data_IF_346134350780
#
_entry.id   IF_346134350780
#
_cell.length_a   1.000
_cell.length_b   1.000
_cell.length_c   1.000
_cell.angle_alpha   90.00
_cell.angle_beta   90.00
_cell.angle_gamma   90.00
#
_symmetry.space_group_name_H-M   'P 1'
#
loop_
_entity.id
_entity.type
_entity.pdbx_description
1 polymer ?
#
# COMPACT_ATOMS: atom_id res chain seq x y z
N UNK A 1 -1.83 5.37 33.00
CA UNK A 1 -1.12 6.78 33.76
C UNK A 1 -2.79 7.72 33.48
N UNK A 2 -2.90 8.29 35.05
CA UNK A 2 -3.89 9.01 34.74
C UNK A 2 -4.64 10.29 34.18
N UNK A 3 -5.24 10.51 33.48
CA UNK A 3 -5.38 11.81 32.51
C UNK A 3 -5.04 12.99 33.25
N UNK A 4 -5.12 13.23 34.20
CA UNK A 4 -4.36 14.20 35.10
C UNK A 4 -2.91 14.68 34.95
N UNK A 5 -2.09 13.14 35.22
CA UNK A 5 -0.81 13.56 34.80
C UNK A 5 -0.33 13.30 33.44
N UNK A 6 -1.05 12.64 32.63
CA UNK A 6 -1.29 12.95 31.08
C UNK A 6 -1.24 14.64 30.96
N UNK A 7 -2.43 15.24 30.88
CA UNK A 7 -2.48 16.72 30.83
C UNK A 7 -1.13 17.68 31.67
N UNK A 8 -0.50 17.19 32.98
CA UNK A 8 0.20 17.86 32.93
C UNK A 8 1.57 17.68 32.70
N UNK A 9 2.03 16.28 32.17
CA UNK A 9 2.93 16.08 31.32
C UNK A 9 3.12 16.51 29.81
N UNK A 10 2.11 16.57 29.28
CA UNK A 10 1.66 16.77 27.87
C UNK A 10 1.20 18.36 27.91
N UNK A 11 2.21 19.16 28.37
CA UNK A 11 2.39 20.68 27.91
C UNK A 11 3.46 20.34 26.26
N UNK A 12 2.58 19.75 25.27
CA UNK A 12 3.35 20.17 23.91
C UNK A 12 3.03 21.35 23.50
N UNK A 13 4.11 22.59 23.49
CA UNK A 13 3.97 23.68 22.82
C UNK A 13 2.88 24.13 22.13
N UNK A 14 1.58 24.37 22.82
CA UNK A 14 0.50 24.99 22.24
C UNK A 14 -0.38 24.05 22.33
N UNK A 15 -0.02 22.94 22.30
CA UNK A 15 -1.21 21.49 21.86
C UNK A 15 -2.37 21.56 23.45
N UNK A 16 -3.29 21.51 23.86
CA UNK A 16 -4.27 21.53 24.47
C UNK A 16 -4.73 20.35 24.39
N UNK A 17 -4.41 19.02 25.06
CA UNK A 17 -4.91 17.75 25.09
C UNK A 17 -6.78 17.46 25.54
N UNK A 18 -7.50 17.29 24.59
CA UNK A 18 -9.07 17.22 24.65
C UNK A 18 -9.79 15.58 25.50
N UNK A 19 -9.35 14.89 24.87
CA UNK A 19 -9.75 13.43 24.61
C UNK A 19 -8.89 12.35 24.55
N UNK A 20 -9.01 10.93 24.48
CA UNK A 20 -8.67 9.87 24.26
C UNK A 20 -9.64 9.49 22.93
N UNK A 21 -8.54 9.77 21.86
CA UNK A 21 -9.19 8.74 20.31
C UNK A 21 -9.16 7.18 20.23
N UNK A 22 -8.24 6.64 20.44
CA UNK A 22 -7.94 5.25 20.42
C UNK A 22 -6.59 4.69 21.47
N UNK A 23 -6.63 3.40 22.01
CA UNK A 23 -6.02 2.91 22.59
C UNK A 23 -5.52 1.69 22.21
N UNK A 24 -4.10 1.56 21.60
CA UNK A 24 -3.53 0.20 20.54
C UNK A 24 -2.92 -0.61 21.61
N UNK A 25 -2.07 -1.65 20.83
CA UNK A 25 -1.37 -2.51 21.91
C UNK A 25 -0.19 -1.76 22.07
N UNK A 26 0.43 -0.72 21.37
CA UNK A 26 1.64 0.04 21.33
C UNK A 26 1.78 1.48 21.66
N UNK A 27 0.34 2.27 21.23
CA UNK A 27 0.16 3.81 21.28
C UNK A 27 -1.10 4.06 21.64
N UNK A 28 -0.93 5.10 22.72
CA UNK A 28 -2.55 6.01 22.74
C UNK A 28 -2.50 6.77 21.56
N UNK A 29 -3.42 7.19 21.15
CA UNK A 29 -4.02 8.18 20.18
C UNK A 29 -5.23 9.38 21.28
N UNK A 30 -4.71 10.51 20.61
CA UNK A 30 -5.07 12.07 21.55
C UNK A 30 -5.71 12.37 20.80
N UNK A 31 -6.85 13.61 20.93
CA UNK A 31 -7.00 14.37 19.88
C UNK A 31 -6.57 15.94 21.63
N UNK A 32 -6.24 16.62 20.27
CA UNK A 32 -5.45 17.58 21.05
C UNK A 32 -6.09 19.41 19.82
N UNK A 33 -6.49 20.26 20.64
CA UNK A 33 -6.52 21.25 19.81
C UNK A 33 -5.46 22.61 20.19
N UNK A 34 -4.77 23.32 19.03
CA UNK A 34 -4.29 24.21 18.95
C UNK A 34 -4.73 25.27 17.59
N UNK A 35 -4.31 26.46 17.76
CA UNK A 35 -4.92 27.84 17.42
C UNK A 35 -6.13 27.34 16.56
N UNK A 36 -7.51 26.79 17.43
CA UNK A 36 -8.34 26.59 16.52
C UNK A 36 -8.84 25.17 15.93
N UNK A 37 -7.59 24.73 15.35
CA UNK A 37 -7.09 23.59 15.04
C UNK A 37 -7.24 22.37 15.68
N UNK A 38 -8.05 21.13 15.14
CA UNK A 38 -7.71 19.78 15.94
C UNK A 38 -6.56 18.84 15.40
N UNK A 39 -5.95 18.40 15.94
CA UNK A 39 -4.86 17.57 15.94
C UNK A 39 -5.02 15.96 16.37
N UNK A 40 -4.17 15.05 15.46
CA UNK A 40 -3.96 13.40 16.89
C UNK A 40 -2.95 13.28 17.11
N UNK A 41 -2.52 13.45 18.21
CA UNK A 41 -1.28 13.00 19.39
C UNK A 41 -1.01 11.58 19.55
N UNK A 42 -0.37 10.90 18.84
CA UNK A 42 0.15 9.59 18.80
C UNK A 42 1.63 9.16 19.58
N UNK A 43 1.06 8.61 20.73
CA UNK A 43 2.26 8.85 21.71
C UNK A 43 2.60 7.20 22.26
N UNK A 44 3.83 6.84 21.96
CA UNK A 44 3.78 4.86 22.52
C UNK A 44 3.53 4.79 23.77
N UNK A 45 3.20 4.00 24.31
CA UNK A 45 2.75 3.12 25.68
C UNK A 45 4.10 2.87 26.38
N UNK A 46 4.56 3.23 27.21
CA UNK A 46 4.99 3.15 28.02
C UNK A 46 5.21 2.12 29.13
N UNK A 47 5.26 1.13 28.68
CA UNK A 47 4.56 0.01 29.61
C UNK A 47 4.86 0.13 31.40
N UNK A 48 4.24 -0.08 31.94
CA UNK A 48 4.24 0.04 33.67
C UNK A 48 5.48 -1.14 34.28
N UNK A 49 5.72 -2.01 33.47
CA UNK A 49 6.72 -3.02 33.72
C UNK A 49 7.96 -2.75 32.80
N UNK A 50 8.10 -1.98 31.96
CA UNK A 50 9.15 -1.89 31.17
C UNK A 50 8.96 -0.43 30.67
N UNK A 51 10.66 -0.08 30.83
CA UNK A 51 11.07 1.66 31.05
C UNK A 51 11.05 1.47 29.07
N UNK A 52 10.70 2.20 28.05
CA UNK A 52 11.19 2.38 27.00
C UNK A 52 12.49 2.22 26.44
N UNK A 53 12.82 0.93 25.99
CA UNK A 53 14.06 0.76 25.76
C UNK A 53 14.53 1.60 24.50
N UNK A 54 15.71 2.41 24.77
CA UNK A 54 16.17 3.63 23.46
C UNK A 54 16.31 2.60 21.99
N UNK A 55 16.33 1.13 21.89
CA UNK A 55 15.96 0.44 20.61
C UNK A 55 14.46 1.31 20.21
N UNK A 56 13.62 1.05 21.09
CA UNK A 56 11.60 0.85 20.85
C UNK A 56 11.48 2.82 20.64
N UNK A 57 12.29 3.78 21.27
CA UNK A 57 12.28 4.90 20.96
C UNK A 57 12.65 5.49 19.26
N UNK A 58 14.17 4.94 19.12
CA UNK A 58 14.28 4.84 18.04
C UNK A 58 13.54 4.20 16.77
N UNK A 59 13.20 3.18 17.35
CA UNK A 59 12.41 3.09 15.64
C UNK A 59 10.47 3.37 15.59
N UNK A 60 10.50 3.94 16.71
CA UNK A 60 8.75 5.05 17.23
C UNK A 60 9.51 6.14 15.76
N UNK A 61 10.80 7.17 16.33
CA UNK A 61 11.22 8.23 15.74
C UNK A 61 11.34 8.00 14.18
N UNK A 62 12.40 6.87 14.42
CA UNK A 62 12.37 6.35 12.74
C UNK A 62 11.01 6.15 11.91
N UNK A 63 9.98 5.63 12.53
CA UNK A 63 8.66 5.55 12.22
C UNK A 63 8.21 6.52 11.42
N UNK A 64 8.34 7.83 12.16
CA UNK A 64 7.59 8.72 12.23
C UNK A 64 8.38 9.86 11.60
N UNK A 65 9.88 9.82 11.22
CA UNK A 65 10.51 10.16 9.75
C UNK A 65 10.14 9.77 8.82
N UNK A 66 9.76 8.55 8.39
CA UNK A 66 9.72 7.78 7.32
C UNK A 66 8.20 8.50 6.97
N UNK A 67 7.44 8.00 7.84
CA UNK A 67 6.02 8.54 7.83
C UNK A 67 6.26 10.22 6.99
N UNK A 68 6.59 10.91 7.56
CA UNK A 68 6.82 12.23 7.54
C UNK A 68 7.21 12.67 6.30
N UNK A 69 7.99 12.25 5.41
CA UNK A 69 8.35 12.01 3.91
C UNK A 69 7.00 11.84 2.82
N UNK A 70 6.32 11.13 3.27
CA UNK A 70 5.27 10.90 2.62
C UNK A 70 4.30 11.99 1.97
N UNK A 71 4.22 12.35 0.53
CA UNK A 71 3.15 13.64 0.58
C UNK A 71 2.41 12.97 -0.04
N UNK A 72 1.09 12.40 0.29
CA UNK A 72 0.09 11.86 -0.79
C UNK A 72 -1.75 12.66 -0.31
N UNK A 73 -2.49 12.68 -1.39
CA UNK A 73 -3.29 13.10 -0.62
C UNK A 73 -4.55 11.99 0.55
N UNK A 74 -4.39 10.48 -0.02
CA UNK A 74 -4.55 9.30 0.77
C UNK A 74 -3.60 9.12 2.33
N UNK A 75 -2.79 9.59 2.66
CA UNK A 75 -2.11 9.23 3.73
C UNK A 75 -2.07 10.63 4.34
N UNK A 76 -2.22 9.84 5.73
CA UNK A 76 -2.89 10.88 6.53
C UNK A 76 -1.36 11.79 7.44
N UNK A 77 -1.53 13.22 7.62
CA UNK A 77 0.37 13.52 7.08
C UNK A 77 0.30 13.95 8.79
N UNK A 78 1.49 13.56 8.71
CA UNK A 78 2.49 14.37 10.08
C UNK A 78 2.86 15.51 9.76
N UNK A 79 2.53 16.72 10.85
CA UNK A 79 3.05 17.74 10.84
C UNK A 79 4.26 17.95 11.80
N UNK A 80 4.44 17.17 13.29
CA UNK A 80 5.11 17.14 13.91
C UNK A 80 5.70 15.95 14.70
N UNK A 81 6.78 15.60 14.95
CA UNK A 81 7.47 14.57 15.81
C UNK A 81 8.36 14.78 16.66
N UNK A 82 8.39 14.23 17.78
CA UNK A 82 9.93 14.92 18.61
C UNK A 82 9.57 13.95 19.86
N UNK A 83 11.04 13.95 20.85
CA UNK A 83 10.99 13.43 22.06
C UNK A 83 10.40 13.87 23.42
N UNK A 84 10.12 15.09 23.17
CA UNK A 84 10.17 16.08 24.61
C UNK A 84 8.77 16.40 24.39
N UNK A 85 8.10 17.24 26.21
CA UNK A 85 8.71 16.72 26.96
C UNK A 85 8.60 14.76 26.92
N UNK A 86 7.88 14.46 25.88
CA UNK A 86 8.12 12.48 25.78
C UNK A 86 7.49 12.39 24.23
N UNK A 87 8.14 11.14 23.97
CA UNK A 87 7.85 10.73 22.62
C UNK A 87 7.18 10.81 21.76
N UNK A 88 6.42 11.72 20.63
CA UNK A 88 5.03 11.69 20.08
C UNK A 88 5.05 11.72 18.39
N UNK A 89 4.39 11.71 17.65
CA UNK A 89 3.96 11.98 16.69
C UNK A 89 2.60 12.91 16.65
N UNK A 90 2.80 14.46 15.78
CA UNK A 90 1.31 15.39 15.74
C UNK A 90 1.22 14.83 14.38
N UNK A 91 -0.37 14.30 13.82
CA UNK A 91 -1.03 14.00 12.45
C UNK A 91 -2.04 15.16 12.59
N UNK A 92 -2.51 14.49 11.43
CA UNK A 92 -4.04 14.95 10.51
C UNK A 92 -5.13 14.47 11.66
N UNK A 93 -6.26 15.42 12.42
CA UNK A 93 -7.19 14.60 12.80
C UNK A 93 -8.09 13.99 12.25
N UNK A 94 -8.53 12.88 11.73
CA UNK A 94 -9.22 12.17 11.31
C UNK A 94 -10.31 11.51 12.26
N UNK A 95 -11.68 11.38 11.66
CA UNK A 95 -12.76 11.35 13.07
C UNK A 95 -13.24 10.16 13.34
N UNK A 96 -13.07 9.25 12.31
CA UNK A 96 -13.59 7.69 12.26
C UNK A 96 -12.91 6.89 11.30
N UNK A 97 -12.33 5.63 11.75
CA UNK A 97 -11.65 4.43 10.82
C UNK A 97 -12.77 3.92 10.01
N UNK A 98 -12.30 3.71 8.95
CA UNK A 98 -13.45 2.45 8.38
C UNK A 98 -13.60 1.17 8.90
N UNK A 99 -13.62 0.73 9.95
CA UNK A 99 -13.52 -0.50 10.96
C UNK A 99 -15.09 -0.16 11.35
N UNK A 100 -15.62 1.14 11.52
CA UNK A 100 -16.44 1.60 12.08
C UNK A 100 -17.70 1.90 11.36
N UNK A 101 -17.67 1.75 10.18
CA UNK A 101 -18.49 2.20 8.86
C UNK A 101 -18.55 0.86 8.06
N UNK A 102 -17.35 0.16 7.48
CA UNK A 102 -17.18 -0.90 6.97
C UNK A 102 -18.51 -2.15 6.85
N UNK A 103 -19.73 -2.34 7.69
CA UNK A 103 -20.74 -3.03 7.13
C UNK A 103 -21.87 -2.17 6.55
N UNK A 104 -21.83 -0.95 6.42
CA UNK A 104 -22.65 0.21 5.81
C UNK A 104 -22.11 0.24 3.92
N UNK A 105 -21.10 -0.06 4.16
CA UNK A 105 -20.79 0.23 2.47
C UNK A 105 -21.32 -0.17 1.62
N UNK A 106 -21.87 0.49 0.30
CA UNK A 106 -21.60 -0.20 -0.95
C UNK A 106 -21.36 -0.49 -1.99
N UNK A 107 -21.11 -1.59 -2.97
CA UNK A 107 -19.88 -1.92 -3.86
C UNK A 107 -19.09 -0.64 -4.41
N UNK A 108 -20.18 0.67 -5.00
CA UNK A 108 -19.29 1.79 -5.67
C UNK A 108 -18.19 2.52 -4.33
N UNK A 109 -18.77 2.61 -3.02
CA UNK A 109 -17.96 2.75 -1.62
C UNK A 109 -16.80 2.35 -1.59
N UNK A 110 -16.84 1.18 -1.41
CA UNK A 110 -16.00 0.65 -1.50
C UNK A 110 -14.76 0.29 -2.42
N UNK A 111 -15.23 0.08 -3.74
CA UNK A 111 -14.56 0.17 -4.69
C UNK A 111 -13.71 1.60 -4.75
N UNK A 112 -14.28 2.71 -4.58
CA UNK A 112 -13.69 4.14 -4.54
C UNK A 112 -12.99 4.19 -2.94
N UNK A 113 -13.12 3.80 -2.29
CA UNK A 113 -11.97 3.61 -1.03
C UNK A 113 -10.79 2.83 -1.14
N UNK A 114 -11.01 1.26 -1.52
CA UNK A 114 -9.85 0.79 -1.93
C UNK A 114 -8.82 1.64 -3.26
N UNK A 115 -9.69 2.10 -4.12
CA UNK A 115 -8.79 2.71 -5.25
C UNK A 115 -7.87 3.74 -4.76
N UNK A 116 -8.26 4.65 -3.74
CA UNK A 116 -7.54 5.68 -2.85
C UNK A 116 -6.30 4.93 -2.19
N UNK A 117 -6.99 4.19 -1.14
CA UNK A 117 -5.87 3.24 -0.77
C UNK A 117 -4.60 2.70 -1.55
N UNK A 118 -5.26 2.17 -2.55
CA UNK A 118 -3.96 1.47 -3.51
C UNK A 118 -3.41 3.05 -4.13
N UNK A 119 -3.96 4.15 -4.50
CA UNK A 119 -2.96 4.99 -5.31
C UNK A 119 -1.99 5.77 -3.79
N UNK A 120 -2.56 5.26 -2.39
CA UNK A 120 -1.44 5.80 -1.44
C UNK A 120 -0.56 4.58 -1.37
N UNK A 121 -0.44 3.35 -1.34
CA UNK A 121 0.33 1.90 -1.51
C UNK A 121 1.55 2.00 -2.83
N UNK A 122 0.58 2.55 -4.20
CA UNK A 122 1.63 2.91 -5.05
C UNK A 122 2.25 3.91 -4.92
N UNK A 123 2.31 5.02 -4.54
CA UNK A 123 3.00 5.94 -3.91
C UNK A 123 3.86 5.60 -2.98
N UNK A 124 3.71 5.01 -2.32
CA UNK A 124 4.82 4.35 -1.10
C UNK A 124 5.62 3.65 -2.16
N UNK A 125 4.81 2.86 -2.36
CA UNK A 125 6.02 1.49 -3.39
C UNK A 125 7.13 2.19 -3.63
N UNK A 126 6.85 3.12 -4.67
CA UNK A 126 7.30 3.68 -5.55
C UNK A 126 8.82 4.47 -4.85
N UNK A 127 8.28 5.14 -3.39
CA UNK A 127 9.40 5.48 -3.00
C UNK A 127 9.97 4.15 -1.80
N UNK A 128 9.84 3.12 -2.30
CA UNK A 128 10.53 1.88 -1.55
C UNK A 128 10.49 1.46 0.10
N UNK A 129 9.01 2.22 -0.03
CA UNK A 129 8.37 2.61 1.49
C UNK A 129 7.04 0.99 1.65
N UNK A 130 6.84 -0.10 2.28
CA UNK A 130 6.31 -0.77 2.07
C UNK A 130 5.00 -0.87 3.65
N UNK A 131 3.66 -0.74 3.72
CA UNK A 131 3.27 -0.39 4.90
C UNK A 131 3.18 -1.71 5.74
N UNK A 132 3.04 -2.87 4.90
CA UNK A 132 2.75 -3.91 6.71
C UNK A 132 1.50 -4.42 7.53
N UNK A 133 0.91 -3.50 7.12
CA UNK A 133 -0.44 -3.38 8.19
C UNK A 133 -1.58 -3.07 7.72
N UNK A 134 -1.68 -3.09 6.52
CA UNK A 134 -3.49 -2.58 5.92
C UNK A 134 -4.58 -3.40 6.23
N UNK A 135 -5.47 -2.82 6.75
CA UNK A 135 -6.45 -3.04 7.56
C UNK A 135 -7.74 -2.04 8.22
N UNK A 136 -9.00 -2.48 8.21
CA UNK A 136 -10.01 -1.45 8.32
C UNK A 136 -9.61 -0.19 9.43
N UNK A 137 -9.00 -0.69 10.56
CA UNK A 137 -8.57 0.23 11.85
C UNK A 137 -7.56 1.28 11.53
N UNK A 138 -6.38 1.33 10.26
CA UNK A 138 -5.86 1.83 9.60
C UNK A 138 -5.59 2.69 8.43
N UNK A 139 -7.24 3.03 8.38
CA UNK A 139 -7.52 3.55 7.63
C UNK A 139 -8.89 4.77 7.73
N UNK A 140 -8.37 5.96 7.50
CA UNK A 140 -8.89 7.00 8.73
C UNK A 140 -10.04 7.94 7.67
N UNK A 141 -10.94 8.66 7.89
CA UNK A 141 -11.87 9.48 7.44
C UNK A 141 -11.42 10.33 7.47
N UNK A 142 -10.66 11.47 6.96
CA UNK A 142 -10.73 13.03 7.32
C UNK A 142 -11.34 13.88 6.23
N UNK A 143 -12.96 14.51 6.73
CA UNK A 143 -13.73 14.44 6.00
C UNK A 143 -14.24 13.41 5.37
N UNK A 144 -14.26 13.48 3.83
CA UNK A 144 -14.83 12.23 2.94
C UNK A 144 -14.03 11.54 2.39
N UNK A 145 -13.11 11.80 2.17
CA UNK A 145 -12.03 11.16 2.19
C UNK A 145 -10.74 10.05 3.30
N UNK A 146 -10.82 9.29 2.55
CA UNK A 146 -9.89 7.91 2.98
C UNK A 146 -8.39 8.04 3.07
N UNK A 147 -7.66 7.88 4.28
CA UNK A 147 -6.42 8.39 4.50
C UNK A 147 -5.69 7.33 4.98
N UNK A 148 -4.72 6.21 4.83
CA UNK A 148 -4.39 5.27 5.40
C UNK A 148 -3.14 6.15 6.12
N UNK A 149 -2.94 5.24 7.19
CA UNK A 149 -2.44 5.54 8.85
C UNK A 149 -1.19 4.69 9.05
N UNK A 150 -0.64 5.03 10.12
CA UNK A 150 0.33 3.90 11.02
C UNK A 150 0.91 3.23 9.73
N UNK A 151 2.17 4.04 8.99
CA UNK A 151 2.93 3.48 8.03
C UNK A 151 4.35 2.75 9.37
N UNK A 152 3.68 2.19 10.04
CA UNK A 152 4.70 1.14 11.09
C UNK A 152 5.91 0.35 10.47
N UNK A 153 7.36 0.53 10.45
CA UNK A 153 8.14 -0.14 9.68
C UNK A 153 8.07 -1.48 10.55
N UNK A 154 7.94 -0.84 12.32
CA UNK A 154 8.48 -1.36 13.57
C UNK A 154 7.89 -3.00 13.40
N UNK A 155 6.45 -3.39 12.48
CA UNK A 155 6.10 -4.46 13.25
C UNK A 155 7.37 -6.19 12.58
N UNK A 156 7.82 -5.23 11.84
CA UNK A 156 9.07 -6.75 11.88
C UNK A 156 9.64 -7.20 12.53
N UNK A 157 9.81 -6.95 13.84
CA UNK A 157 10.95 -7.28 14.79
C UNK A 157 10.04 -8.45 16.37
N UNK A 158 8.53 -8.31 15.71
CA UNK A 158 7.70 -9.27 16.83
C UNK A 158 8.19 -10.26 16.18
N UNK A 159 8.80 -10.66 14.88
CA UNK A 159 9.49 -12.25 15.01
C UNK A 159 10.68 -12.36 15.72
N UNK A 160 11.29 -11.03 16.25
CA UNK A 160 12.57 -11.59 17.12
C UNK A 160 12.44 -12.06 18.63
N UNK A 161 10.88 -11.23 19.26
CA UNK A 161 10.53 -12.15 20.38
C UNK A 161 9.44 -12.89 19.86
N UNK A 162 10.75 -14.68 20.02
CA UNK A 162 9.96 -15.71 20.03
C UNK A 162 8.77 -16.02 21.29
N UNK A 163 8.20 -15.25 22.10
CA UNK A 163 7.41 -15.19 23.39
C UNK A 163 6.22 -13.67 23.19
N UNK A 164 6.18 -13.18 22.38
CA UNK A 164 5.04 -11.93 22.52
C UNK A 164 3.73 -12.31 22.00
N UNK A 165 3.35 -12.89 22.15
CA UNK A 165 1.72 -13.41 22.34
C UNK A 165 0.97 -12.22 21.00
N UNK A 166 0.79 -12.39 20.34
CA UNK A 166 -0.05 -11.66 19.21
C UNK A 166 -1.37 -11.42 20.16
N UNK A 167 -1.09 -10.33 20.27
CA UNK A 167 -2.22 -9.66 20.58
C UNK A 167 -3.78 -9.32 20.18
N UNK A 168 -4.52 -10.11 19.75
CA UNK A 168 -5.51 -10.07 18.37
C UNK A 168 -5.26 -11.62 17.45
N UNK A 169 -6.48 -11.59 16.46
CA UNK A 169 -6.64 -12.77 15.54
C UNK A 169 -5.94 -11.83 14.03
N UNK A 170 -5.11 -12.55 13.62
CA UNK A 170 -3.93 -11.86 12.56
C UNK A 170 -5.12 -11.89 11.20
N UNK A 171 -6.27 -10.89 11.00
CA UNK A 171 -6.92 -11.30 10.36
C UNK A 171 -6.51 -10.84 8.80
N UNK A 172 -5.69 -10.04 8.60
CA UNK A 172 -5.23 -9.74 7.21
C UNK A 172 -3.53 -9.96 7.27
N UNK A 173 -2.61 -10.83 8.21
CA UNK A 173 -1.60 -11.43 7.89
C UNK A 173 -1.38 -12.06 6.91
N UNK A 174 -0.20 -11.91 5.99
CA UNK A 174 0.02 -12.69 4.58
C UNK A 174 1.23 -13.99 5.30
N UNK A 175 0.60 -14.66 4.50
CA UNK A 175 1.65 -16.29 4.66
C UNK A 175 3.06 -16.16 5.52
N UNK A 176 3.82 -15.05 4.34
CA UNK A 176 5.36 -14.95 4.92
C UNK A 176 5.26 -13.86 5.90
N UNK A 177 4.21 -12.74 6.41
CA UNK A 177 4.41 -12.77 8.04
C UNK A 177 4.26 -13.71 8.89
N UNK A 178 3.26 -15.18 8.84
CA UNK A 178 3.18 -15.87 9.81
C UNK A 178 4.48 -16.63 9.72
N UNK A 179 5.03 -17.57 8.38
CA UNK A 179 5.71 -18.52 8.17
C UNK A 179 6.84 -17.84 7.38
N UNK A 180 7.65 -17.02 7.21
CA UNK A 180 9.02 -16.24 6.47
C UNK A 180 9.61 -17.41 5.80
N UNK A 181 10.11 -18.46 6.93
CA UNK A 181 11.04 -19.67 6.16
C UNK A 181 10.46 -20.46 5.07
N UNK A 182 8.88 -20.99 5.08
CA UNK A 182 8.29 -21.21 3.91
C UNK A 182 8.09 -20.45 2.51
N UNK A 183 7.61 -19.15 2.88
CA UNK A 183 6.75 -18.38 2.19
C UNK A 183 7.61 -16.98 1.81
N UNK A 184 8.98 -17.37 2.47
CA UNK A 184 9.99 -16.00 2.14
C UNK A 184 9.45 -14.89 2.64
N UNK A 185 10.98 -13.44 2.39
CA UNK A 185 10.75 -12.45 3.59
C UNK A 185 9.82 -11.51 3.06
N UNK A 186 9.15 -10.55 3.88
CA UNK A 186 8.39 -9.50 3.52
C UNK A 186 8.85 -8.48 2.73
N UNK A 187 7.97 -8.50 1.54
CA UNK A 187 8.22 -7.15 0.54
C UNK A 187 6.70 -6.88 0.17
N UNK A 188 6.77 -5.73 -0.64
CA UNK A 188 5.88 -5.01 -1.47
C UNK A 188 4.32 -5.53 -1.68
N UNK A 189 4.40 -7.02 -2.09
CA UNK A 189 3.42 -8.30 -2.31
C UNK A 189 3.04 -8.14 -0.63
N UNK A 190 3.10 -8.23 0.13
CA UNK A 190 2.73 -8.37 1.06
C UNK A 190 1.44 -7.07 1.61
N UNK A 191 1.92 -5.99 1.22
CA UNK A 191 0.97 -4.94 0.76
C UNK A 191 -0.18 -5.41 0.11
N UNK A 192 -0.10 -6.37 -0.94
CA UNK A 192 -1.04 -6.61 -2.19
C UNK A 192 -1.99 -7.50 -1.32
N UNK A 193 -1.66 -8.90 -0.39
CA UNK A 193 -2.01 -9.76 0.20
C UNK A 193 -3.34 -8.81 1.04
N UNK A 194 -2.55 -8.16 2.06
CA UNK A 194 -3.57 -7.26 2.86
C UNK A 194 -4.72 -6.32 1.93
N UNK A 195 -4.12 -5.87 1.05
CA UNK A 195 -5.65 -5.33 0.38
C UNK A 195 -6.41 -6.09 -0.43
N UNK A 196 -6.12 -7.13 -0.58
CA UNK A 196 -6.94 -7.90 -1.19
C UNK A 196 -8.03 -8.32 -0.02
N UNK A 197 -7.46 -8.93 0.92
CA UNK A 197 -7.83 -9.06 2.49
C UNK A 197 -9.21 -8.16 2.97
N UNK A 198 -8.38 -6.58 2.90
CA UNK A 198 -9.77 -5.23 2.80
C UNK A 198 -10.84 -5.18 2.00
N UNK A 199 -10.10 -5.34 0.92
CA UNK A 199 -11.41 -5.36 -0.38
C UNK A 199 -12.41 -6.37 -0.51
N UNK A 200 -11.64 -7.64 0.08
CA UNK A 200 -12.79 -8.64 0.16
C UNK A 200 -13.63 -8.48 0.91
N UNK A 201 -13.19 -8.31 2.38
CA UNK A 201 -14.34 -7.72 3.83
C UNK A 201 -15.03 -6.38 3.39
N UNK A 202 -14.47 -5.73 2.85
CA UNK A 202 -15.67 -4.14 2.33
C UNK A 202 -16.84 -4.89 2.00
N UNK A 203 -16.73 -5.65 1.04
CA UNK A 203 -17.39 -6.36 0.20
C UNK A 203 -18.56 -7.55 0.76
N UNK A 204 -17.93 -8.73 1.47
CA UNK A 204 -18.80 -9.84 1.44
C UNK A 204 -18.97 -9.51 3.72
N UNK A 205 -18.64 -8.18 4.29
CA UNK A 205 -19.13 -7.97 5.32
C UNK A 205 -17.92 -8.84 6.69
N UNK A 206 -17.07 -9.36 6.49
CA UNK A 206 -16.26 -10.74 6.98
C UNK A 206 -14.61 -11.39 6.50
N UNK A 207 -13.79 -11.09 7.02
CA UNK A 207 -12.14 -11.12 6.40
C UNK A 207 -12.21 -12.79 5.28
N UNK A 208 -11.55 -13.18 4.52
CA UNK A 208 -11.66 -14.19 3.91
C UNK A 208 -11.25 -15.39 4.65
N UNK A 209 -10.66 -15.29 5.73
CA UNK A 209 -10.20 -16.73 6.09
C UNK A 209 -10.09 -16.54 7.47
N UNK A 210 -11.24 -15.60 8.25
CA UNK A 210 -12.06 -15.82 9.57
C UNK A 210 -12.09 -17.41 10.09
N UNK A 211 -11.75 -17.11 11.41
CA UNK A 211 -12.08 -18.70 12.16
C UNK A 211 -12.76 -17.94 13.94
N UNK A 212 -12.85 -18.52 14.61
CA UNK A 212 -13.69 -17.87 15.53
C UNK A 212 -11.94 -17.84 16.50
N UNK A 213 -11.53 -19.18 16.39
CA UNK A 213 -9.93 -18.61 16.90
C UNK A 213 -8.80 -18.39 16.46
N UNK A 214 -8.08 -17.54 17.00
CA UNK A 214 -6.55 -17.07 16.53
C UNK A 214 -5.68 -18.19 15.53
N UNK A 215 -5.37 -19.13 16.25
CA UNK A 215 -4.58 -20.11 15.70
C UNK A 215 -5.12 -20.81 14.37
N UNK A 216 -6.94 -20.89 14.69
CA UNK A 216 -7.60 -21.37 13.19
C UNK A 216 -7.00 -20.31 12.33
N UNK A 217 -7.36 -20.04 12.65
CA UNK A 217 -7.42 -18.12 11.44
C UNK A 217 -5.93 -18.01 11.21
N UNK A 218 -5.04 -18.79 11.76
CA UNK A 218 -3.18 -18.59 11.07
C UNK A 218 -3.55 -20.04 10.23
N UNK A 219 -3.91 -21.03 10.49
CA UNK A 219 -3.60 -22.30 9.43
C UNK A 219 -4.78 -21.95 8.47
N UNK A 220 -5.88 -21.45 8.43
CA UNK A 220 -6.64 -21.13 7.32
C UNK A 220 -5.81 -19.93 6.15
N UNK A 221 -4.88 -18.87 7.14
CA UNK A 221 -4.06 -18.62 6.60
C UNK A 221 -2.60 -18.87 5.40
N UNK A 222 -2.19 -19.92 5.94
CA UNK A 222 -1.25 -20.95 5.65
C UNK A 222 -1.86 -21.68 4.40
N UNK A 223 -2.60 -22.24 5.22
CA UNK A 223 -3.00 -23.84 4.07
C UNK A 223 -4.62 -23.73 3.55
N UNK A 224 -5.44 -22.78 3.56
CA UNK A 224 -6.81 -22.81 2.95
C UNK A 224 -7.23 -21.92 1.69
N UNK A 225 -7.49 -22.33 0.87
CA UNK A 225 -8.56 -20.99 -0.21
C UNK A 225 -9.10 -19.93 0.29
N UNK A 226 -9.18 -18.86 0.21
CA UNK A 226 -10.06 -18.13 0.73
C UNK A 226 -11.93 -18.40 0.80
N UNK A 227 -12.48 -18.05 1.50
CA UNK A 227 -14.02 -18.25 1.39
C UNK A 227 -14.52 -17.79 -0.20
N UNK A 228 -15.32 -18.80 -0.79
CA UNK A 228 -15.83 -18.20 -2.07
C UNK A 228 -16.50 -16.99 -2.00
N UNK A 229 -16.19 -15.69 -2.88
CA UNK A 229 -17.00 -14.45 -2.72
C UNK A 229 -18.36 -14.41 -3.06
N UNK A 230 -19.25 -14.18 -2.56
CA UNK A 230 -20.95 -14.38 -2.60
C UNK A 230 -21.50 -12.79 -3.43
N UNK A 231 -20.92 -11.96 -2.61
CA UNK A 231 -21.14 -10.81 -2.94
C UNK A 231 -20.88 -9.66 -3.97
N UNK A 232 -19.06 -10.47 -3.99
CA UNK A 232 -18.42 -9.86 -5.05
C UNK A 232 -18.94 -9.87 -6.71
N UNK A 233 -19.16 -9.07 -7.14
CA UNK A 233 -19.37 -8.97 -8.88
C UNK A 233 -17.89 -10.15 -9.37
N UNK A 234 -18.71 -11.02 -10.28
CA UNK A 234 -17.94 -12.01 -11.08
C UNK A 234 -16.60 -11.62 -11.91
N UNK A 235 -16.12 -10.19 -12.19
CA UNK A 235 -15.19 -9.14 -12.65
C UNK A 235 -14.10 -9.36 -11.88
N UNK A 236 -15.12 -8.88 -10.01
CA UNK A 236 -13.72 -8.70 -9.27
C UNK A 236 -13.27 -9.24 -8.67
N UNK A 237 -14.03 -10.76 -8.13
CA UNK A 237 -13.77 -12.45 -8.11
C UNK A 237 -12.20 -12.41 -8.57
N UNK A 238 -11.78 -12.42 -9.64
CA UNK A 238 -10.10 -12.93 -10.21
C UNK A 238 -9.42 -12.00 -10.26
N UNK A 239 -9.50 -10.44 -9.67
CA UNK A 239 -9.02 -9.40 -8.95
C UNK A 239 -8.33 -9.66 -7.46
N UNK A 240 -8.97 -10.41 -6.65
CA UNK A 240 -9.62 -10.08 -5.13
C UNK A 240 -8.42 -11.50 -5.26
N UNK A 241 -9.04 -12.62 -5.90
CA UNK A 241 -8.55 -13.83 -5.56
C UNK A 241 -6.71 -13.54 -6.03
N UNK A 242 -6.87 -13.50 -6.65
CA UNK A 242 -5.04 -12.93 -7.38
C UNK A 242 -3.71 -11.92 -6.20
N UNK A 243 -5.16 -11.84 -5.45
CA UNK A 243 -4.09 -10.94 -4.03
C UNK A 243 -4.10 -11.96 -3.27
N UNK A 244 -4.83 -12.83 -3.05
CA UNK A 244 -4.86 -13.49 -1.55
C UNK A 244 -3.83 -15.10 -2.54
N UNK A 245 -3.40 -14.85 -3.33
CA UNK A 245 -2.73 -15.84 -3.62
C UNK A 245 -1.43 -16.62 -2.62
N UNK A 246 -0.98 -17.77 -2.37
CA UNK A 246 -0.41 -18.20 -0.93
C UNK A 246 1.28 -17.68 -1.44
N UNK A 247 1.59 -18.33 -2.14
CA UNK A 247 2.52 -17.42 -3.12
C UNK A 247 2.87 -16.38 -3.45
N UNK A 248 3.97 -15.40 -3.20
CA UNK A 248 3.61 -14.11 -3.23
C UNK A 248 4.10 -13.67 -4.79
N UNK A 249 4.73 -14.48 -5.44
CA UNK A 249 5.46 -14.96 -6.98
C UNK A 249 4.15 -14.71 -7.62
N UNK A 250 3.09 -15.48 -7.46
CA UNK A 250 1.47 -15.61 -8.02
C UNK A 250 0.59 -14.24 -7.80
N UNK A 251 0.98 -13.89 -6.67
CA UNK A 251 -0.11 -12.35 -6.50
C UNK A 251 0.12 -11.55 -7.67
N UNK A 252 -0.55 -10.16 -7.70
CA UNK A 252 0.02 -9.44 -8.30
C UNK A 252 1.02 -8.64 -8.27
N UNK A 253 1.85 -8.55 -9.45
CA UNK A 253 3.51 -7.99 -9.38
C UNK A 253 3.46 -6.35 -8.35
N UNK A 254 2.35 -5.82 -8.84
CA UNK A 254 2.52 -4.41 -8.69
C UNK A 254 0.90 -3.84 -7.64
N UNK A 255 0.80 -3.00 -7.24
CA UNK A 255 -1.11 -2.57 -6.85
C UNK A 255 -1.36 -1.78 -8.31
N UNK A 256 -0.53 -1.21 -8.63
CA UNK A 256 -0.48 -0.34 -10.12
C UNK A 256 -1.64 -0.98 -11.42
N UNK A 257 -1.19 -2.41 -11.31
CA UNK A 257 -2.00 -3.32 -12.24
C UNK A 257 -3.35 -3.66 -11.58
N UNK A 258 -3.42 -3.65 -10.29
CA UNK A 258 -4.79 -3.49 -9.75
C UNK A 258 -5.52 -2.26 -9.48
N UNK A 259 -4.90 -1.27 -9.88
CA UNK A 259 -5.97 -0.30 -9.97
C UNK A 259 -6.28 -0.12 -11.59
N UNK A 260 -5.40 -0.60 -12.24
CA UNK A 260 -5.89 -0.20 -14.14
C UNK A 260 -6.71 -1.32 -14.37
N UNK A 261 -6.73 -2.63 -13.61
CA UNK A 261 -7.50 -3.35 -13.35
C UNK A 261 -9.05 -3.49 -13.34
N UNK A 262 -9.44 -2.44 -11.97
CA UNK A 262 -10.60 -2.34 -11.51
C UNK A 262 -10.50 -0.93 -12.68
N UNK A 263 -10.29 -0.05 -12.89
CA UNK A 263 -10.21 1.15 -13.64
C UNK A 263 -11.00 0.89 -15.39
N UNK A 264 -10.14 0.11 -15.59
CA UNK A 264 -10.78 -0.30 -16.83
C UNK A 264 -12.06 -1.06 -16.98
N UNK A 265 -12.35 -1.39 -15.94
CA UNK A 265 -13.80 -2.64 -15.79
C UNK A 265 -14.50 -1.40 -15.97
N UNK A 266 -14.61 -0.73 -14.68
CA UNK A 266 -15.07 1.05 -14.43
C UNK A 266 -15.76 1.66 -15.81
N UNK A 267 -14.53 1.47 -16.73
CA UNK A 267 -14.93 2.66 -17.78
C UNK A 267 -15.95 1.75 -18.86
N UNK A 268 -15.57 -0.05 -18.96
CA UNK A 268 -16.23 -0.75 -19.86
C UNK A 268 -17.70 -0.77 -19.16
N UNK A 269 -17.81 -0.70 -17.90
CA UNK A 269 -19.17 -0.78 -17.67
C UNK A 269 -20.10 0.29 -17.67
N UNK A 270 -19.44 1.79 -17.39
CA UNK A 270 -19.83 2.94 -17.66
C UNK A 270 -20.18 3.03 -19.63
N UNK A 271 -19.50 2.41 -20.27
CA UNK A 271 -19.70 2.50 -21.86
C UNK A 271 -21.03 2.02 -22.12
N UNK A 272 -21.25 0.55 -21.56
CA UNK A 272 -22.32 0.10 -21.80
C UNK A 272 -23.59 0.50 -21.22
N UNK A 273 -23.55 1.51 -19.85
CA UNK A 273 -24.73 1.94 -19.80
C UNK A 273 -25.15 3.26 -20.36
N UNK A 274 -24.33 3.79 -21.29
CA UNK A 274 -24.83 4.72 -22.57
C UNK A 274 -25.68 4.31 -23.64
N UNK A 275 -24.97 3.02 -23.75
CA UNK A 275 -25.52 2.24 -25.23
C UNK A 275 -27.26 1.70 -24.98
N UNK A 276 -28.20 2.34 -24.00
CA UNK A 276 -29.28 1.68 -23.76
C UNK A 276 -30.76 2.82 -24.00
N UNK A 277 -30.44 4.19 -24.19
CA UNK A 277 -31.31 4.62 -24.81
C UNK A 277 -30.72 5.03 -26.29
N UNK A 278 -31.84 4.52 -26.79
CA UNK A 278 -32.24 4.63 -28.57
C UNK A 278 -32.61 5.82 -28.57
N UNK A 279 -32.47 6.92 -28.53
CA UNK A 279 -33.40 8.25 -29.33
C UNK A 279 -33.33 8.23 -30.77
N UNK A 280 -33.97 7.81 -32.10
CA UNK A 280 -33.89 7.91 -33.30
C UNK A 280 -33.75 9.97 -33.40
N UNK A 281 -32.73 10.18 -33.69
CA UNK A 281 -32.97 11.80 -34.37
C UNK A 281 -31.77 11.48 -35.52
N UNK A 282 -32.62 11.43 -36.93
CA UNK A 282 -31.57 11.77 -37.64
C UNK A 282 -30.98 13.34 -37.76
N UNK A 283 -30.02 12.76 -37.92
CA UNK A 283 -28.88 13.86 -38.38
C UNK A 283 -28.40 14.13 -39.89
N UNK A 284 -28.93 14.88 -40.63
CA UNK A 284 -28.20 15.49 -42.10
C UNK A 284 -26.72 15.75 -41.41
N UNK A 285 -25.78 15.58 -42.33
CA UNK A 285 -24.45 16.07 -42.49
C UNK A 285 -24.00 17.28 -41.76
N UNK A 286 -23.05 17.35 -41.21
CA UNK A 286 -21.98 18.41 -41.47
C UNK A 286 -20.52 18.36 -40.65
N UNK A 287 -19.71 18.21 -41.99
CA UNK A 287 -18.70 17.87 -41.41
C UNK A 287 -17.73 18.15 -40.23
N UNK A 288 -16.77 17.33 -39.22
CA UNK A 288 -15.07 18.48 -39.33
C UNK A 288 -14.54 17.46 -39.19
N UNK A 289 -13.43 17.08 -39.39
CA UNK A 289 -11.87 16.55 -39.21
C UNK A 289 -12.27 14.90 -38.50
N UNK A 290 -11.33 14.34 -39.51
CA UNK A 290 -10.91 13.09 -39.22
C UNK A 290 -9.70 13.46 -38.36
N UNK A 291 -9.93 12.79 -37.07
CA UNK A 291 -9.00 12.19 -35.99
C UNK A 291 -8.17 10.64 -36.85
N UNK A 292 -7.25 10.09 -37.12
CA UNK A 292 -6.46 8.67 -37.54
C UNK A 292 -7.02 7.86 -36.44
N UNK A 293 -7.70 6.67 -36.12
CA UNK A 293 -8.54 6.25 -35.36
C UNK A 293 -7.01 6.05 -34.57
N UNK A 294 -6.75 5.95 -33.47
CA UNK A 294 -5.45 5.26 -32.91
C UNK A 294 -5.63 4.23 -32.52
N UNK A 295 -4.74 3.16 -33.53
CA UNK A 295 -4.49 1.89 -33.69
C UNK A 295 -4.18 0.84 -32.19
N UNK A 296 -5.69 0.36 -31.99
CA UNK A 296 -5.04 -0.59 -30.10
C UNK A 296 -4.56 -1.09 -30.66
N UNK A 297 -3.10 -1.64 -30.02
CA UNK A 297 -2.80 -2.92 -30.06
C UNK A 297 -3.71 -4.30 -29.41
N UNK A 298 -3.78 -4.91 -30.29
CA UNK A 298 -4.45 -6.14 -29.49
C UNK A 298 -3.57 -6.77 -27.70
N UNK A 299 -4.37 -7.19 -27.19
CA UNK A 299 -3.78 -7.27 -25.84
C UNK A 299 -2.93 -8.51 -26.01
N UNK A 300 -2.79 -9.24 -26.91
CA UNK A 300 -1.40 -10.29 -26.85
C UNK A 300 -0.66 -9.68 -27.19
N UNK A 301 -0.57 -8.98 -28.20
CA UNK A 301 0.86 -8.32 -29.06
C UNK A 301 1.44 -7.28 -27.84
N UNK A 302 0.62 -6.71 -26.65
CA UNK A 302 1.16 -6.03 -26.09
C UNK A 302 1.74 -6.63 -24.61
N UNK A 303 1.38 -7.82 -24.23
CA UNK A 303 1.96 -9.13 -23.92
C UNK A 303 3.10 -9.05 -24.55
N UNK A 304 3.34 -9.81 -25.44
CA UNK A 304 4.35 -10.39 -26.48
C UNK A 304 5.78 -9.31 -26.37
N UNK A 305 4.62 -7.71 -26.91
CA UNK A 305 5.74 -6.69 -26.87
C UNK A 305 6.27 -6.56 -25.76
N UNK A 306 5.63 -6.79 -24.23
CA UNK A 306 6.44 -6.45 -22.60
C UNK A 306 7.11 -7.74 -21.96
N UNK A 307 6.73 -8.97 -22.86
CA UNK A 307 7.92 -10.34 -22.47
C UNK A 307 9.15 -10.13 -23.44
N UNK A 308 8.97 -9.86 -25.14
CA UNK A 308 10.23 -8.79 -25.35
C UNK A 308 11.16 -7.86 -24.95
N UNK A 309 10.38 -6.94 -24.43
CA UNK A 309 10.72 -5.84 -23.79
C UNK A 309 11.75 -5.63 -22.34
N UNK A 310 11.38 -7.64 -21.70
CA UNK A 310 11.95 -8.09 -20.60
C UNK A 310 13.16 -9.00 -20.81
N UNK A 311 12.74 -9.54 -22.45
CA UNK A 311 14.59 -10.30 -22.36
C UNK A 311 15.68 -9.53 -23.02
N UNK A 312 15.05 -8.33 -23.74
CA UNK A 312 15.96 -7.73 -24.02
C UNK A 312 16.70 -7.10 -22.62
N UNK A 313 16.07 -6.54 -22.25
CA UNK A 313 16.34 -6.11 -21.03
C UNK A 313 17.52 -7.77 -19.62
N UNK A 314 16.46 -8.61 -20.04
CA UNK A 314 17.96 -9.52 -19.11
C UNK A 314 19.08 -9.80 -20.04
N UNK A 315 18.90 -9.96 -21.58
CA UNK A 315 19.96 -9.96 -22.61
C UNK A 315 21.04 -8.50 -21.82
N UNK A 316 20.54 -7.28 -21.86
CA UNK A 316 21.41 -6.42 -21.63
C UNK A 316 22.07 -6.53 -20.15
N UNK A 317 21.58 -7.30 -19.43
CA UNK A 317 21.95 -7.21 -17.71
C UNK A 317 23.34 -8.38 -17.85
N UNK A 318 23.09 -9.20 -18.39
CA UNK A 318 23.87 -10.26 -19.02
C UNK A 318 25.22 -9.99 -19.02
N UNK A 319 25.28 -9.25 -20.16
CA UNK A 319 25.92 -8.91 -21.33
C UNK A 319 26.86 -7.70 -19.83
N UNK A 320 26.05 -6.83 -19.50
CA UNK A 320 27.05 -5.91 -18.54
C UNK A 320 27.58 -6.64 -17.08
N UNK A 321 27.24 -7.72 -17.01
CA UNK A 321 27.78 -8.56 -16.04
C UNK A 321 28.96 -9.08 -16.18
N UNK A 322 28.98 -9.84 -17.95
CA UNK A 322 30.39 -9.51 -18.36
C UNK A 322 31.85 -8.71 -19.05
N UNK A 323 31.06 -7.56 -18.22
CA UNK A 323 31.95 -6.57 -19.11
C UNK A 323 32.10 -5.91 -20.17
N UNK A 324 30.42 -6.29 -21.18
CA UNK A 324 30.73 -5.48 -22.39
C UNK A 324 29.58 -4.41 -22.01
N UNK A 325 29.59 -3.48 -21.76
CA UNK A 325 28.90 -2.46 -20.94
C UNK A 325 28.37 -1.63 -22.43
N UNK A 326 29.33 -1.32 -23.57
CA UNK A 326 29.25 -0.48 -24.39
C UNK A 326 27.33 -1.31 -25.46
N UNK A 327 27.85 -2.52 -25.77
CA UNK A 327 26.73 -3.19 -26.55
C UNK A 327 25.80 -3.40 -25.45
N UNK A 328 26.18 -3.51 -24.02
CA UNK A 328 24.47 -3.47 -23.05
C UNK A 328 23.91 -2.42 -23.53
N UNK A 329 24.13 -1.50 -23.66
CA UNK A 329 23.37 -0.38 -23.22
C UNK A 329 22.85 0.11 -25.43
N UNK A 330 23.75 -0.48 -26.28
CA UNK A 330 23.35 -0.57 -27.17
C UNK A 330 21.57 -1.37 -27.65
N UNK A 331 21.94 -2.72 -26.52
CA UNK A 331 21.00 -3.67 -26.85
C UNK A 331 19.77 -3.16 -25.62
N UNK A 332 19.72 -2.30 -24.71
CA UNK A 332 18.92 -1.58 -23.79
C UNK A 332 18.02 -0.54 -24.25
N UNK A 333 19.17 0.49 -25.53
CA UNK A 333 17.97 1.13 -26.28
C UNK A 333 17.48 0.77 -27.73
N UNK A 334 17.58 -0.78 -27.67
CA UNK A 334 16.01 -1.46 -28.40
C UNK A 334 15.11 -1.97 -27.61
N UNK A 335 14.80 -1.40 -26.70
CA UNK A 335 13.50 -2.10 -25.53
C UNK A 335 12.48 -0.44 -25.83
N UNK A 336 11.46 -0.84 -26.67
CA UNK A 336 10.48 0.25 -26.95
C UNK A 336 9.62 1.04 -26.08
N UNK A 337 9.90 0.10 -24.82
CA UNK A 337 9.21 0.51 -23.52
C UNK A 337 9.74 1.06 -22.54
N UNK A 338 9.64 2.47 -22.65
CA UNK A 338 10.52 3.35 -22.16
C UNK A 338 10.26 2.91 -20.74
N UNK A 339 9.94 2.70 -20.02
CA UNK A 339 10.03 2.71 -18.25
C UNK A 339 11.19 1.25 -18.46
N UNK A 340 11.16 0.13 -19.17
CA UNK A 340 12.10 -0.69 -18.68
C UNK A 340 12.93 -0.64 -19.58
N UNK A 341 13.43 0.29 -20.77
CA UNK A 341 14.42 1.14 -20.87
C UNK A 341 15.67 1.96 -19.72
N UNK A 342 14.25 2.54 -18.80
CA UNK A 342 15.03 3.51 -18.35
C UNK A 342 15.55 2.34 -17.21
N UNK A 343 14.45 0.93 -16.74
CA UNK A 343 15.48 0.65 -15.83
C UNK A 343 16.21 -0.80 -16.06
N UNK A 344 16.22 -0.91 -17.20
CA UNK A 344 17.68 -1.50 -17.87
C UNK A 344 19.17 -0.42 -17.87
N UNK A 345 19.12 0.43 -17.82
CA UNK A 345 20.12 1.71 -17.64
C UNK A 345 20.14 1.89 -16.44
N UNK A 346 19.35 2.43 -15.39
CA UNK A 346 20.04 2.30 -14.13
C UNK A 346 20.44 0.74 -13.59
N UNK A 347 19.86 0.27 -13.79
CA UNK A 347 20.72 -1.10 -13.84
C UNK A 347 22.25 -1.76 -14.30
N UNK A 348 22.45 -1.02 -15.08
CA UNK A 348 23.43 -1.42 -15.96
C UNK A 348 24.71 -0.31 -14.79
N UNK A 349 24.20 0.85 -14.74
CA UNK A 349 25.25 1.99 -14.57
C UNK A 349 25.56 1.81 -12.88
N UNK A 350 23.86 0.83 -12.26
CA UNK A 350 24.78 0.62 -10.91
C UNK A 350 25.94 -0.62 -10.82
N UNK A 351 25.89 -1.58 -11.79
CA UNK A 351 26.83 -2.79 -12.59
C UNK A 351 27.92 -1.97 -12.72
N UNK A 352 27.94 -0.60 -13.25
CA UNK A 352 29.39 -0.23 -13.57
C UNK A 352 30.03 0.49 -12.00
N UNK A 353 29.29 1.24 -11.17
CA UNK A 353 29.25 0.97 -10.26
C UNK A 353 30.41 0.27 -9.34
N UNK A 354 29.54 -0.76 -9.33
CA UNK A 354 30.05 -2.16 -8.47
C UNK A 354 31.32 -2.53 -8.66
N UNK A 355 31.55 -2.32 -10.18
CA UNK A 355 33.11 -2.98 -10.82
C UNK A 355 33.71 -1.78 -10.82
N UNK A 356 33.63 -0.95 -10.21
CA UNK A 356 34.44 0.45 -9.70
C UNK A 356 34.84 1.03 -10.93
N UNK A 357 34.01 1.37 -12.06
CA UNK A 357 33.95 2.15 -13.06
C UNK A 357 33.21 3.02 -12.95
N UNK A 358 33.53 4.34 -11.96
CA UNK A 358 32.81 5.58 -11.40
C UNK A 358 32.66 6.47 -12.75
N UNK A 359 33.49 6.82 -13.98
CA UNK A 359 33.88 7.67 -14.76
C UNK A 359 32.69 7.68 -15.70
N UNK A 360 32.71 6.23 -16.02
CA UNK A 360 31.90 5.36 -17.62
C UNK A 360 30.43 5.98 -16.86
N UNK A 361 30.09 5.02 -15.69
CA UNK A 361 28.77 5.55 -15.02
C UNK A 361 27.75 6.63 -15.00
N UNK A 362 29.07 7.89 -14.71
CA UNK A 362 28.85 9.29 -14.29
C UNK A 362 28.03 9.29 -15.98
N UNK A 363 28.79 9.17 -17.09
CA UNK A 363 29.10 9.87 -18.47
C UNK A 363 27.35 9.21 -19.23
N UNK A 364 26.64 7.63 -18.63
CA UNK A 364 25.56 7.35 -19.45
C UNK A 364 24.44 7.79 -18.17
N UNK A 365 24.50 8.04 -16.49
CA UNK A 365 24.07 8.92 -15.92
C UNK A 365 22.79 9.74 -16.26
#
# INVERSE_FOLDING_TARGET
MSIKKVKEAIKLKGYNIVRILGEGGFAEVWLAEKDGKQYAIKIPKISVQRTLSPKDLEKFLREAEIWSKLKHKNIVKVFEYGTKPFPHIVMEYCKISLREKINELNLDEALNIALKVAEALEYAHLHGIVHRDIKPENILFCGKEPKLTDWGIAKILLKASTRSVYTGTPLYSAPEQLNPETFGEIDWRTDIWQFGCLLYEMIEGKPPFYAEYPGQTMINILTKTPRKPEKTPDWLKPIIMKCLEKKKEKRWRTITLIIQAIREKQKTLNAGSFKRETYSIKTKSLENKIIPPISIMPQKALEDSYEQATTIKDIALEMAKEGKIEEALKVAEKIEDRYKRNSAFKEIVLGMVRMGNFDAALKVA
#
